data_IF_184314288743
#
_entry.id   IF_184314288743
#
_cell.length_a   1.000
_cell.length_b   1.000
_cell.length_c   1.000
_cell.angle_alpha   90.00
_cell.angle_beta   90.00
_cell.angle_gamma   90.00
#
_symmetry.space_group_name_H-M   'P 1'
#
loop_
_entity.id
_entity.type
_entity.pdbx_description
1 polymer ?
#
# COMPACT_ATOMS: atom_id res chain seq x y z
N UNK A 1 -44.46 -1.80 -9.94
CA UNK A 1 -42.67 -1.19 -9.63
C UNK A 1 -41.81 -2.53 -9.02
N UNK A 2 -40.92 -2.82 -10.40
CA UNK A 2 -39.88 -3.80 -10.31
C UNK A 2 -38.63 -3.49 -9.32
N UNK A 3 -39.02 -4.42 -7.77
CA UNK A 3 -37.38 -3.84 -7.22
C UNK A 3 -36.31 -4.30 -7.57
N UNK A 4 -34.96 -3.34 -7.69
CA UNK A 4 -34.27 -3.56 -8.53
C UNK A 4 -33.11 -4.27 -7.74
N UNK A 5 -33.01 -5.76 -7.78
CA UNK A 5 -32.09 -6.25 -6.82
C UNK A 5 -30.52 -5.41 -6.69
N UNK A 6 -30.23 -5.48 -5.46
CA UNK A 6 -29.10 -4.82 -5.67
C UNK A 6 -27.93 -6.31 -5.21
N UNK A 7 -26.57 -6.79 -6.39
CA UNK A 7 -25.74 -7.57 -6.18
C UNK A 7 -24.30 -6.81 -5.51
N UNK A 8 -23.66 -7.93 -5.14
CA UNK A 8 -21.60 -7.49 -4.89
C UNK A 8 -21.34 -7.58 -6.26
N UNK A 9 -20.30 -6.88 -6.93
CA UNK A 9 -19.87 -7.35 -7.69
C UNK A 9 -18.54 -8.00 -7.75
N UNK A 10 -17.97 -8.40 -6.79
CA UNK A 10 -17.27 -9.34 -6.04
C UNK A 10 -17.78 -10.77 -5.81
N UNK A 11 -18.54 -10.94 -4.96
CA UNK A 11 -19.09 -12.08 -4.39
C UNK A 11 -20.73 -11.98 -4.61
N UNK A 12 -21.28 -13.62 -4.66
CA UNK A 12 -22.50 -14.03 -5.07
C UNK A 12 -23.33 -13.59 -4.21
N UNK A 13 -23.69 -12.20 -3.48
CA UNK A 13 -24.35 -12.10 -2.19
C UNK A 13 -25.38 -10.85 -2.73
N UNK A 14 -26.76 -11.09 -2.73
CA UNK A 14 -27.90 -10.44 -2.88
C UNK A 14 -28.14 -9.53 -1.63
N UNK A 15 -28.20 -7.74 -1.90
CA UNK A 15 -28.99 -7.51 -0.90
C UNK A 15 -30.50 -6.45 -1.47
N UNK A 16 -31.44 -6.42 -0.12
CA UNK A 16 -32.61 -5.96 0.06
C UNK A 16 -32.79 -4.68 -0.30
N UNK A 17 -31.45 -3.84 0.11
CA UNK A 17 -31.31 -3.03 -0.16
C UNK A 17 -30.05 -1.84 -0.52
N UNK A 18 -29.86 -0.85 -0.96
CA UNK A 18 -28.32 -0.01 -1.14
C UNK A 18 -27.84 -0.44 -0.09
N UNK A 19 -28.27 0.28 0.62
CA UNK A 19 -27.38 0.36 2.53
C UNK A 19 -26.64 -0.79 2.75
N UNK A 20 -27.52 -2.12 2.59
CA UNK A 20 -26.87 -3.36 3.54
C UNK A 20 -25.92 -3.76 1.89
N UNK A 21 -25.69 -3.30 0.84
CA UNK A 21 -24.63 -3.95 -0.23
C UNK A 21 -23.43 -3.05 -0.15
N UNK A 22 -23.48 -1.96 0.08
CA UNK A 22 -22.61 -0.68 0.78
C UNK A 22 -22.13 -1.18 1.83
N UNK A 23 -22.55 -1.17 3.03
CA UNK A 23 -22.15 -1.93 4.60
C UNK A 23 -21.36 -2.88 3.83
N UNK A 24 -21.95 -4.44 2.79
CA UNK A 24 -21.04 -5.09 2.91
C UNK A 24 -20.34 -5.13 2.13
N UNK A 25 -19.72 -4.65 0.92
CA UNK A 25 -18.45 -3.80 0.28
C UNK A 25 -17.74 -2.80 1.24
N UNK A 26 -18.24 -2.38 1.99
CA UNK A 26 -17.55 -1.89 3.22
C UNK A 26 -16.52 -2.56 4.25
N UNK A 27 -17.87 -3.86 4.97
CA UNK A 27 -17.13 -4.45 5.75
C UNK A 27 -16.65 -5.38 5.02
N UNK A 28 -16.19 -5.98 4.05
CA UNK A 28 -15.72 -7.43 3.33
C UNK A 28 -14.97 -7.20 2.42
N UNK A 29 -15.20 -6.37 1.80
CA UNK A 29 -13.79 -6.25 0.42
C UNK A 29 -13.41 -4.85 0.22
N UNK A 30 -13.36 -4.10 0.57
CA UNK A 30 -12.78 -2.33 0.82
C UNK A 30 -12.07 -2.22 2.40
N UNK A 31 -12.42 -2.90 3.68
CA UNK A 31 -11.84 -2.59 4.45
C UNK A 31 -10.64 -2.76 4.24
N UNK A 32 -9.83 -3.13 3.52
CA UNK A 32 -8.52 -2.56 3.38
C UNK A 32 -7.33 -1.91 1.93
N UNK A 33 -6.71 -1.40 2.50
CA UNK A 33 -6.46 -0.64 2.01
C UNK A 33 -4.44 -0.87 1.73
N UNK A 34 -4.13 -1.32 0.58
CA UNK A 34 -2.48 -1.76 0.40
C UNK A 34 -1.69 -0.54 -0.12
N UNK A 35 -0.80 -0.29 0.86
CA UNK A 35 0.45 0.74 0.19
C UNK A 35 1.38 0.54 0.25
N UNK A 36 2.21 0.43 -1.36
CA UNK A 36 3.19 -0.59 -1.33
C UNK A 36 4.18 0.43 -2.10
N UNK A 37 5.50 0.64 -1.32
CA UNK A 37 6.51 1.42 -1.37
C UNK A 37 7.60 0.49 -2.71
N UNK A 38 8.26 1.56 -2.98
CA UNK A 38 8.56 0.90 -4.50
C UNK A 38 10.01 1.78 -4.46
N UNK A 39 11.28 0.99 -4.63
CA UNK A 39 12.66 1.48 -4.78
C UNK A 39 12.86 1.68 -6.01
N UNK A 40 13.36 2.26 -6.53
CA UNK A 40 14.48 2.49 -8.41
C UNK A 40 15.85 2.49 -7.73
N UNK A 41 16.24 1.30 -8.15
CA UNK A 41 17.89 1.38 -7.65
C UNK A 41 18.24 2.18 -8.78
N UNK A 42 19.23 2.84 -9.00
CA UNK A 42 19.91 3.73 -9.70
C UNK A 42 20.08 3.02 -11.10
N UNK A 43 20.72 1.47 -11.03
CA UNK A 43 21.64 1.02 -11.98
C UNK A 43 20.48 -0.27 -12.76
N UNK A 44 19.48 -0.33 -12.05
CA UNK A 44 18.60 -1.44 -12.34
C UNK A 44 17.32 -0.81 -13.10
N UNK A 45 16.71 -1.28 -14.19
CA UNK A 45 15.83 -0.53 -15.04
C UNK A 45 14.16 -1.55 -14.01
N UNK A 46 14.27 -2.49 -12.58
CA UNK A 46 13.50 -3.00 -12.12
C UNK A 46 12.96 -1.88 -11.03
N UNK A 47 12.10 -1.75 -10.96
CA UNK A 47 11.42 -1.33 -9.61
C UNK A 47 10.82 -2.97 -8.71
N UNK A 48 11.95 -2.69 -7.71
CA UNK A 48 11.49 -3.02 -6.39
C UNK A 48 10.72 -2.70 -5.29
N UNK A 49 9.66 -3.54 -4.90
CA UNK A 49 8.45 -3.34 -3.90
C UNK A 49 9.11 -3.62 -2.62
N UNK A 50 9.89 -2.85 -2.20
CA UNK A 50 10.18 -3.07 -0.92
C UNK A 50 9.06 -3.27 0.50
N UNK A 51 8.44 -2.52 0.73
CA UNK A 51 7.51 -2.93 1.41
C UNK A 51 5.74 -2.54 1.14
N UNK A 52 5.35 -3.08 1.50
CA UNK A 52 3.30 -3.61 1.85
C UNK A 52 3.11 -3.19 3.06
N UNK A 53 2.44 -2.07 3.40
CA UNK A 53 2.04 -1.78 4.48
C UNK A 53 -0.09 -2.05 4.04
N UNK A 54 -0.68 -3.04 4.76
CA UNK A 54 -2.15 -2.92 4.79
C UNK A 54 -2.81 -2.55 5.56
N UNK A 55 -3.29 -1.44 5.13
CA UNK A 55 -4.40 -0.89 6.38
C UNK A 55 -5.39 -1.28 6.40
N UNK A 56 -6.42 -1.74 7.42
CA UNK A 56 -7.61 -1.89 7.41
C UNK A 56 -7.78 -0.85 8.12
N UNK A 57 -9.61 -0.83 7.54
CA UNK A 57 -10.58 0.04 7.45
C UNK A 57 -11.04 -0.24 9.21
N UNK A 58 -11.21 0.71 9.93
CA UNK A 58 -11.92 1.06 11.41
C UNK A 58 -13.67 0.54 11.35
N UNK A 59 -14.14 0.11 12.54
CA UNK A 59 -15.96 0.50 12.43
C UNK A 59 -16.45 1.57 11.89
N UNK A 60 -15.51 2.82 12.04
CA UNK A 60 -16.17 4.64 11.82
C UNK A 60 -15.69 4.36 10.17
N UNK A 61 -15.72 3.54 9.49
CA UNK A 61 -15.52 3.45 8.11
C UNK A 61 -14.19 4.12 7.61
N UNK A 62 -12.68 4.65 8.66
CA UNK A 62 -12.14 5.62 7.89
C UNK A 62 -10.91 4.19 7.83
N UNK A 63 -10.12 4.71 7.03
CA UNK A 63 -8.25 4.41 7.00
C UNK A 63 -7.56 5.32 7.72
N UNK A 64 -7.19 5.21 8.76
CA UNK A 64 -6.27 6.24 9.74
C UNK A 64 -4.40 6.28 8.80
N UNK A 65 -3.88 6.80 9.28
CA UNK A 65 -2.22 7.22 8.62
C UNK A 65 -1.65 6.31 9.72
N UNK A 66 -0.71 5.24 9.23
CA UNK A 66 0.00 4.38 9.83
C UNK A 66 1.09 4.96 10.76
N UNK A 67 1.67 6.17 9.84
CA UNK A 67 2.60 7.20 10.41
C UNK A 67 2.68 7.99 11.86
N UNK A 68 3.93 7.65 12.28
CA UNK A 68 3.96 8.73 13.59
C UNK A 68 3.61 10.37 13.15
N UNK A 69 3.37 10.83 14.52
CA UNK A 69 2.86 12.74 14.32
C UNK A 69 2.07 12.69 13.35
N UNK A 70 0.78 12.00 12.92
CA UNK A 70 0.57 11.93 11.63
C UNK A 70 -1.58 11.36 11.92
N UNK A 71 -2.17 12.24 11.94
CA UNK A 71 -3.48 12.16 12.50
C UNK A 71 -4.70 12.12 10.78
N UNK A 72 -3.77 12.21 9.92
CA UNK A 72 -5.15 11.87 8.74
C UNK A 72 -5.55 10.77 8.87
N UNK A 73 -6.99 10.69 8.38
CA UNK A 73 -8.07 10.22 8.28
C UNK A 73 -8.92 10.33 7.39
N UNK A 74 -9.12 9.12 6.13
CA UNK A 74 -10.07 9.15 5.12
C UNK A 74 -10.67 7.83 4.78
N UNK A 75 -11.86 8.10 4.44
CA UNK A 75 -12.87 6.60 4.41
C UNK A 75 -12.77 6.56 2.36
N UNK A 76 -12.14 7.17 1.24
CA UNK A 76 -11.67 6.92 0.68
C UNK A 76 -10.67 6.33 0.05
N UNK A 77 -9.66 4.51 -0.30
CA UNK A 77 -8.64 4.45 -0.44
C UNK A 77 -8.07 5.08 -1.18
N UNK A 78 -8.58 5.91 -2.08
CA UNK A 78 -7.84 6.53 -3.52
C UNK A 78 -7.27 7.75 -2.54
N UNK A 79 -7.83 8.48 -2.01
CA UNK A 79 -7.79 9.82 -1.40
C UNK A 79 -6.69 9.66 -0.29
N UNK A 80 -6.82 8.36 0.58
CA UNK A 80 -5.80 7.93 1.69
C UNK A 80 -4.35 7.51 1.19
N UNK A 81 -4.31 6.97 0.06
CA UNK A 81 -3.36 6.88 -0.69
C UNK A 81 -2.45 7.89 -0.94
N UNK A 82 -3.04 8.78 -1.74
CA UNK A 82 -2.87 10.09 -2.32
C UNK A 82 -1.83 11.02 -1.01
N UNK A 83 -2.45 10.84 0.14
CA UNK A 83 -1.93 11.57 1.32
C UNK A 83 -0.57 11.24 1.33
N UNK A 84 -1.33 9.57 1.66
CA UNK A 84 0.38 8.27 1.91
C UNK A 84 1.41 8.99 0.89
N UNK A 85 1.21 8.93 -0.03
CA UNK A 85 2.44 9.24 -1.40
C UNK A 85 3.09 10.66 -0.87
N UNK A 86 2.41 11.84 -1.10
CA UNK A 86 2.42 12.77 -0.71
C UNK A 86 3.12 13.66 0.90
N UNK A 87 2.63 13.51 1.53
CA UNK A 87 2.75 13.84 3.15
C UNK A 87 4.12 13.01 3.75
N UNK A 88 4.39 11.91 3.48
CA UNK A 88 5.13 10.81 4.02
C UNK A 88 6.34 10.84 3.24
N UNK A 89 7.82 11.65 3.63
CA UNK A 89 9.15 11.02 2.63
C UNK A 89 9.58 9.68 3.48
N UNK A 90 9.29 8.48 2.50
CA UNK A 90 9.93 7.39 2.95
C UNK A 90 11.60 7.27 3.12
N UNK A 91 11.69 7.43 4.36
CA UNK A 91 12.97 7.12 4.99
C UNK A 91 13.31 5.77 4.88
N UNK A 92 13.69 4.65 4.37
CA UNK A 92 14.21 3.36 4.78
C UNK A 92 15.43 3.35 5.32
N UNK A 93 15.81 2.79 6.13
CA UNK A 93 17.18 3.06 6.65
C UNK A 93 17.44 1.65 7.14
N UNK A 94 18.99 0.94 6.56
CA UNK A 94 18.77 -0.47 7.03
C UNK A 94 17.91 -1.40 7.29
N UNK A 95 17.19 -1.29 5.78
CA UNK A 95 15.84 -2.34 5.53
C UNK A 95 14.90 -2.18 6.71
N UNK A 96 14.48 -1.27 7.18
CA UNK A 96 13.21 -1.13 8.16
C UNK A 96 12.47 0.45 7.89
N UNK A 97 11.71 0.48 7.35
CA UNK A 97 10.54 2.00 7.92
C UNK A 97 10.60 2.53 9.09
N UNK A 98 11.12 3.74 9.12
CA UNK A 98 11.05 4.46 10.06
C UNK A 98 10.19 5.17 10.30
N UNK A 99 9.16 5.56 11.24
CA UNK A 99 8.25 6.53 11.55
C UNK A 99 6.83 6.03 11.22
N UNK A 100 6.84 4.61 11.96
CA UNK A 100 5.63 3.76 11.86
C UNK A 100 5.03 4.00 13.38
N UNK A 101 3.59 4.33 14.08
CA UNK A 101 3.51 4.07 14.90
C UNK A 101 3.33 3.07 15.16
N UNK A 102 3.01 3.19 16.96
CA UNK A 102 3.48 1.37 17.50
C UNK A 102 2.25 0.23 17.35
N UNK A 103 1.45 0.68 16.71
CA UNK A 103 0.02 -0.41 16.24
C UNK A 103 0.72 -1.05 15.05
N UNK A 104 1.59 -0.48 14.03
CA UNK A 104 2.13 -1.12 12.88
C UNK A 104 2.57 -2.74 13.65
N UNK A 105 1.91 -3.69 13.28
CA UNK A 105 2.94 -5.04 13.58
C UNK A 105 3.55 -5.28 12.28
N UNK A 106 4.85 -5.96 11.77
CA UNK A 106 4.74 -7.38 10.63
C UNK A 106 4.18 -8.48 10.46
N UNK A 107 3.70 -9.03 9.33
CA UNK A 107 2.73 -9.86 9.27
C UNK A 107 4.03 -11.12 8.96
N UNK A 108 3.46 -12.10 9.43
CA UNK A 108 4.30 -13.52 9.62
C UNK A 108 4.08 -13.99 8.42
N UNK A 109 4.72 -13.67 6.90
CA UNK A 109 5.14 -14.73 6.26
C UNK A 109 6.80 -14.78 5.86
N UNK A 110 7.07 -15.94 5.09
CA UNK A 110 8.26 -16.52 4.94
C UNK A 110 9.52 -15.26 4.63
N UNK A 111 10.43 -15.79 4.93
CA UNK A 111 11.95 -15.35 5.68
C UNK A 111 12.13 -13.87 4.67
N UNK A 112 11.84 -13.80 3.90
CA UNK A 112 11.73 -12.43 2.81
C UNK A 112 10.71 -11.38 3.02
N UNK A 113 9.49 -11.52 3.90
CA UNK A 113 8.11 -10.82 3.90
C UNK A 113 8.60 -9.63 4.58
N UNK A 114 8.82 -8.36 3.46
CA UNK A 114 7.98 -7.01 4.00
C UNK A 114 7.26 -6.36 4.16
N UNK A 115 6.26 -7.64 4.94
CA UNK A 115 5.01 -6.67 4.60
C UNK A 115 4.41 -6.49 6.20
N UNK A 116 3.60 -5.24 6.41
CA UNK A 116 3.26 -5.21 7.52
C UNK A 116 1.94 -4.73 7.51
N UNK A 117 1.01 -5.04 8.40
CA UNK A 117 -0.66 -4.46 9.33
C UNK A 117 -0.43 -3.61 10.22
N UNK A 118 -1.68 -2.61 9.79
CA UNK A 118 -1.69 -1.89 10.94
C UNK A 118 -3.78 -1.58 10.65
N UNK A 119 -4.42 -2.16 11.68
CA UNK A 119 -5.51 -1.91 12.34
C UNK A 119 -6.17 -0.26 12.59
N UNK A 120 -5.24 0.94 12.95
CA UNK A 120 -5.65 2.03 13.80
C UNK A 120 -5.65 2.21 15.10
N UNK A 121 -5.57 3.29 15.39
CA UNK A 121 -5.68 3.10 16.80
C UNK A 121 -6.57 2.56 17.57
N UNK A 122 -6.50 1.24 18.14
CA UNK A 122 -7.36 0.44 19.33
C UNK A 122 -8.04 1.88 20.33
N UNK A 123 -8.61 2.42 20.28
CA UNK A 123 -9.63 3.47 21.45
C UNK A 123 -8.64 2.57 22.44
N UNK A 124 -8.18 3.62 22.94
CA UNK A 124 -7.05 3.03 24.46
C UNK A 124 -8.35 2.74 25.25
N UNK A 125 -8.01 1.44 25.73
CA UNK A 125 -9.24 0.32 26.53
C UNK A 125 -8.92 1.68 27.97
N UNK A 126 -10.37 2.27 27.89
CA UNK A 126 -10.49 3.18 29.02
C UNK A 126 -10.43 2.17 30.35
N UNK A 127 -9.19 1.72 30.65
CA UNK A 127 -9.14 1.21 31.91
C UNK A 127 -9.13 2.17 32.79
N UNK A 128 -10.06 3.20 32.58
CA UNK A 128 -10.41 4.10 34.14
C UNK A 128 -11.49 2.69 34.64
N UNK A 129 -11.19 2.66 35.76
CA UNK A 129 -12.35 1.48 36.89
C UNK A 129 -13.49 2.39 36.52
N UNK A 130 -14.34 1.44 36.36
CA UNK A 130 -15.83 1.95 36.35
C UNK A 130 -16.41 2.14 38.16
N UNK A 131 -15.93 3.14 37.91
CA UNK A 131 -16.62 3.88 39.12
C UNK A 131 -18.10 3.78 39.32
N UNK A 132 -18.80 3.19 40.03
CA UNK A 132 -20.43 3.43 39.94
C UNK A 132 -20.86 4.69 40.16
N UNK A 133 -21.15 5.78 39.66
CA UNK A 133 -21.81 7.19 39.36
C UNK A 133 -23.26 6.45 39.71
N UNK A 134 -23.44 6.89 40.86
CA UNK A 134 -25.03 7.07 41.36
C UNK A 134 -25.90 7.56 41.10
N UNK A 135 -26.30 7.29 39.97
CA UNK A 135 -27.40 8.54 39.58
C UNK A 135 -28.81 9.53 40.32
N UNK A 136 -28.19 10.77 40.25
CA UNK A 136 -28.67 11.61 40.96
C UNK A 136 -28.81 12.55 39.59
N UNK A 137 -30.46 12.70 39.19
CA UNK A 137 -31.15 13.30 38.23
C UNK A 137 -31.20 15.13 38.64
N UNK A 138 -30.75 16.02 37.76
CA UNK A 138 -31.07 17.66 38.16
C UNK A 138 -32.49 17.64 37.26
N UNK A 139 -33.18 18.18 37.94
CA UNK A 139 -34.72 18.79 37.54
C UNK A 139 -34.48 19.60 36.10
N UNK A 140 -35.52 19.81 35.00
CA UNK A 140 -35.78 20.91 34.34
C UNK A 140 -35.98 22.28 34.49
N UNK A 141 -35.28 23.48 34.14
CA UNK A 141 -35.24 24.75 33.66
C UNK A 141 -35.82 24.93 32.58
N UNK A 142 -36.84 24.91 32.18
CA UNK A 142 -37.27 25.57 30.65
C UNK A 142 -36.91 26.94 30.90
N UNK A 143 -36.51 27.74 29.85
CA UNK A 143 -36.37 29.09 29.02
C UNK A 143 -36.70 29.48 27.64
N UNK A 144 -37.78 29.89 27.46
CA UNK A 144 -37.84 29.95 26.21
C UNK A 144 -38.06 31.47 25.61
N UNK A 145 -37.33 31.56 24.19
CA UNK A 145 -37.45 32.59 23.08
C UNK A 145 -36.65 34.02 23.11
N UNK A 146 -36.36 34.49 22.21
CA UNK A 146 -36.68 34.69 20.91
C UNK A 146 -35.72 35.32 20.04
N UNK A 147 -36.15 34.46 18.31
CA UNK A 147 -35.70 34.96 17.14
C UNK A 147 -35.41 36.64 17.22
N UNK A 148 -34.59 37.21 16.49
CA UNK A 148 -34.70 37.60 15.37
C UNK A 148 -33.41 38.45 14.33
N UNK A 149 -33.57 38.67 13.42
CA UNK A 149 -32.91 39.44 12.35
C UNK A 149 -31.49 38.76 11.35
N UNK A 150 -31.62 38.96 10.26
CA UNK A 150 -31.02 38.85 9.10
C UNK A 150 -29.81 40.07 8.87
N UNK A 151 -29.00 39.88 7.54
CA UNK A 151 -28.01 40.54 7.00
C UNK A 151 -26.56 40.20 7.00
N UNK A 152 -25.84 39.78 6.22
CA UNK A 152 -25.92 40.94 4.64
C UNK A 152 -24.35 40.21 4.23
N UNK A 153 -24.73 39.98 3.28
CA UNK A 153 -23.27 39.71 2.00
C UNK A 153 -21.96 40.26 2.48
N UNK A 154 -20.73 39.83 2.59
CA UNK A 154 -19.69 39.96 1.68
C UNK A 154 -19.00 38.93 0.82
N UNK A 155 -18.55 39.10 -0.23
CA UNK A 155 -18.07 38.29 -1.05
C UNK A 155 -16.22 38.97 -1.31
N UNK A 156 -15.40 37.93 -0.87
CA UNK A 156 -13.88 38.67 -1.05
C UNK A 156 -13.22 37.49 -2.11
N UNK A 157 -13.20 38.45 -3.16
CA UNK A 157 -12.23 37.31 -4.32
C UNK A 157 -10.66 37.26 -3.85
N UNK A 158 -10.26 36.36 -3.36
CA UNK A 158 -9.03 35.97 -3.38
C UNK A 158 -8.30 35.09 -4.85
N UNK A 159 -7.24 35.88 -5.10
CA UNK A 159 -6.93 34.88 -6.58
C UNK A 159 -5.79 34.33 -5.49
N UNK A 160 -6.16 32.81 -6.13
CA UNK A 160 -4.95 31.56 -5.37
C UNK A 160 -4.37 31.51 -7.21
N UNK A 161 -3.10 31.06 -6.67
CA UNK A 161 -1.94 30.52 -7.83
C UNK A 161 -2.40 29.76 -8.29
N UNK A 162 -2.24 29.35 -10.12
CA UNK A 162 -2.23 27.75 -10.28
C UNK A 162 -1.63 26.63 -10.03
N UNK A 163 -2.09 25.82 -9.42
CA UNK A 163 -2.12 24.39 -8.87
C UNK A 163 -1.84 23.71 -9.70
N UNK A 164 -0.39 22.83 -10.07
CA UNK A 164 0.23 22.36 -11.29
C UNK A 164 -0.41 20.92 -11.27
N UNK A 165 -1.32 20.66 -12.32
CA UNK A 165 -2.07 19.54 -12.51
C UNK A 165 -1.03 18.74 -12.82
N UNK A 166 -0.90 17.49 -11.78
CA UNK A 166 0.36 16.91 -12.54
C UNK A 166 -0.40 15.61 -12.73
N UNK A 167 -0.70 15.40 -13.98
CA UNK A 167 -1.59 14.48 -14.67
C UNK A 167 -0.88 13.41 -14.88
N UNK A 168 -0.55 12.21 -13.68
CA UNK A 168 -0.02 10.86 -13.76
C UNK A 168 -0.86 9.79 -14.57
N UNK A 169 -0.20 10.02 -15.86
CA UNK A 169 -0.68 8.87 -16.99
C UNK A 169 -0.30 7.69 -16.94
N UNK A 170 -1.35 6.78 -15.69
CA UNK A 170 -0.85 5.11 -15.81
C UNK A 170 -1.24 4.70 -16.74
N UNK A 171 -0.17 4.38 -18.13
CA UNK A 171 -0.18 3.54 -18.98
C UNK A 171 0.41 2.43 -18.39
N UNK A 172 -0.54 1.29 -18.70
CA UNK A 172 -0.81 -0.12 -18.65
C UNK A 172 -0.38 -0.59 -19.65
N UNK A 173 1.35 -0.33 -20.02
CA UNK A 173 1.62 -1.42 -20.98
C UNK A 173 1.38 -2.48 -21.22
N UNK A 174 0.66 -3.45 -22.06
CA UNK A 174 0.79 -4.50 -21.95
C UNK A 174 2.31 -5.67 -21.96
N UNK A 175 2.64 -6.10 -21.62
CA UNK A 175 3.41 -6.85 -21.16
C UNK A 175 4.32 -7.88 -22.51
N UNK A 176 5.27 -7.24 -23.05
CA UNK A 176 5.04 -8.33 -24.38
C UNK A 176 5.37 -9.48 -23.67
N UNK A 177 5.37 -10.45 -25.16
CA UNK A 177 5.60 -11.79 -24.43
C UNK A 177 7.84 -12.10 -24.18
N UNK A 178 8.44 -11.13 -25.38
CA UNK A 178 9.65 -11.04 -24.97
C UNK A 178 10.12 -10.30 -23.47
N UNK A 179 9.15 -9.61 -22.77
CA UNK A 179 9.90 -9.21 -21.34
C UNK A 179 9.37 -9.94 -20.31
N UNK A 180 8.71 -10.82 -20.99
CA UNK A 180 8.19 -12.38 -19.70
C UNK A 180 9.51 -13.49 -20.21
N UNK A 181 10.11 -13.44 -20.83
CA UNK A 181 11.16 -14.30 -21.44
C UNK A 181 12.57 -13.62 -20.90
N UNK A 182 12.56 -12.12 -20.72
CA UNK A 182 13.42 -11.91 -20.26
C UNK A 182 13.70 -12.10 -18.41
N UNK A 183 12.49 -11.41 -17.96
CA UNK A 183 12.31 -11.83 -16.29
C UNK A 183 12.54 -13.63 -16.33
N UNK A 184 11.99 -14.09 -17.19
CA UNK A 184 12.15 -15.30 -16.80
C UNK A 184 14.09 -16.22 -16.64
N UNK A 185 14.31 -15.38 -17.51
CA UNK A 185 16.24 -15.10 -18.06
C UNK A 185 16.64 -14.99 -16.78
N UNK A 186 16.24 -13.74 -16.30
CA UNK A 186 17.08 -12.95 -15.33
C UNK A 186 16.39 -14.09 -13.71
N UNK A 187 15.58 -13.94 -13.35
CA UNK A 187 15.49 -15.17 -12.31
C UNK A 187 16.34 -16.54 -12.23
N UNK A 188 16.35 -17.26 -13.30
CA UNK A 188 16.72 -18.14 -13.27
C UNK A 188 18.51 -17.97 -13.05
N UNK A 189 18.99 -17.07 -13.79
CA UNK A 189 20.33 -16.61 -13.53
C UNK A 189 20.14 -16.01 -12.04
N UNK A 190 19.60 -15.81 -11.38
CA UNK A 190 20.01 -15.07 -10.10
C UNK A 190 19.52 -16.12 -9.10
N UNK A 191 18.64 -17.41 -9.17
CA UNK A 191 18.81 -18.54 -8.59
C UNK A 191 20.17 -19.57 -8.63
N UNK A 192 20.58 -19.44 -9.83
CA UNK A 192 21.45 -20.55 -10.13
C UNK A 192 22.65 -20.01 -9.60
N UNK A 193 23.01 -17.74 -9.63
CA UNK A 193 24.01 -17.64 -8.86
C UNK A 193 24.04 -17.67 -7.75
N UNK A 194 22.91 -17.69 -6.97
CA UNK A 194 22.61 -18.25 -5.25
C UNK A 194 22.97 -19.32 -4.97
N UNK A 195 22.42 -20.32 -5.43
CA UNK A 195 22.37 -21.82 -5.45
C UNK A 195 24.57 -21.69 -5.59
N UNK A 196 24.73 -21.34 -6.32
CA UNK A 196 26.54 -21.67 -6.33
C UNK A 196 27.31 -20.54 -5.49
N UNK A 197 26.79 -19.46 -5.04
CA UNK A 197 27.38 -18.98 -3.98
C UNK A 197 27.00 -20.09 -2.73
N UNK A 198 25.72 -20.32 -2.30
CA UNK A 198 25.89 -21.50 -0.55
C UNK A 198 26.30 -22.77 -1.22
N UNK A 199 26.96 -23.26 -2.51
CA UNK A 199 27.59 -24.36 -2.45
C UNK A 199 28.85 -24.12 -2.06
N UNK A 200 29.46 -22.75 -2.86
CA UNK A 200 30.35 -22.40 -2.56
C UNK A 200 30.81 -21.62 -0.33
N UNK A 201 29.92 -21.63 -0.03
CA UNK A 201 30.32 -21.43 1.31
C UNK A 201 29.70 -22.99 2.46
N UNK A 202 29.27 -23.68 1.97
CA UNK A 202 29.00 -25.34 2.22
C UNK A 202 30.46 -26.05 2.81
N UNK A 203 30.80 -26.58 1.40
CA UNK A 203 32.41 -26.55 1.17
C UNK A 203 33.49 -25.96 1.69
N UNK A 204 34.50 -26.73 2.25
CA UNK A 204 35.85 -26.03 3.38
C UNK A 204 36.75 -26.31 2.43
N UNK A 205 36.99 -27.21 1.01
CA UNK A 205 37.99 -27.16 0.25
C UNK A 205 38.12 -26.58 -1.15
N UNK A 206 36.75 -25.70 -1.45
CA UNK A 206 36.84 -24.90 -2.84
C UNK A 206 37.87 -24.12 -2.99
N UNK A 207 37.85 -24.44 -4.48
CA UNK A 207 38.91 -23.79 -5.23
C UNK A 207 38.55 -22.63 -5.62
N UNK A 208 38.36 -21.69 -4.78
CA UNK A 208 37.94 -20.24 -5.44
C UNK A 208 38.49 -19.66 -6.65
N UNK A 209 39.28 -20.32 -7.06
CA UNK A 209 39.71 -20.16 -8.51
C UNK A 209 38.71 -21.03 -9.60
N UNK A 210 38.67 -21.66 -9.09
CA UNK A 210 37.69 -22.84 -9.83
C UNK A 210 36.00 -21.91 -9.72
N UNK A 211 35.26 -21.52 -8.74
CA UNK A 211 34.29 -20.78 -8.76
C UNK A 211 34.40 -19.55 -9.22
N UNK A 212 35.54 -18.85 -8.99
CA UNK A 212 35.75 -17.49 -9.84
C UNK A 212 35.79 -17.75 -11.22
N UNK A 213 35.82 -18.71 -12.14
CA UNK A 213 36.08 -18.82 -13.72
C UNK A 213 34.42 -19.30 -13.66
N UNK A 214 33.79 -20.35 -13.22
CA UNK A 214 32.53 -20.68 -13.53
C UNK A 214 31.68 -19.63 -12.97
N UNK A 215 31.65 -18.51 -12.78
CA UNK A 215 30.82 -17.16 -12.27
C UNK A 215 31.43 -16.34 -13.46
N UNK A 216 32.32 -16.37 -14.06
CA UNK A 216 32.62 -15.75 -15.43
C UNK A 216 31.57 -16.29 -16.54
N UNK A 217 31.31 -17.93 -16.47
CA UNK A 217 30.98 -18.29 -17.53
C UNK A 217 29.77 -18.50 -17.76
N UNK A 218 29.15 -18.43 -16.64
CA UNK A 218 27.92 -18.40 -16.20
C UNK A 218 27.40 -16.85 -16.44
N UNK A 219 28.11 -15.52 -16.07
CA UNK A 219 27.62 -14.49 -16.17
C UNK A 219 27.79 -13.89 -18.18
N UNK A 220 28.70 -14.73 -18.66
CA UNK A 220 28.91 -14.55 -20.08
C UNK A 220 27.69 -15.30 -20.67
N UNK A 221 27.23 -16.42 -20.35
CA UNK A 221 26.46 -17.12 -20.55
C UNK A 221 24.83 -16.43 -20.53
N UNK A 222 25.03 -15.57 -19.56
CA UNK A 222 23.62 -14.39 -19.33
C UNK A 222 23.41 -13.49 -20.52
N UNK A 223 25.09 -12.74 -20.49
CA UNK A 223 24.97 -11.81 -21.21
C UNK A 223 24.49 -12.16 -22.53
N UNK A 224 24.76 -13.02 -23.23
CA UNK A 224 24.54 -13.66 -24.85
C UNK A 224 23.35 -14.17 -24.71
N UNK A 225 22.52 -14.40 -23.93
CA UNK A 225 20.83 -14.80 -23.42
C UNK A 225 20.31 -13.68 -23.86
N UNK A 226 20.62 -12.70 -23.10
CA UNK A 226 20.12 -11.37 -22.69
C UNK A 226 20.50 -10.68 -24.45
N UNK A 227 21.01 -11.22 -24.67
CA UNK A 227 21.58 -10.21 -26.28
C UNK A 227 20.69 -10.75 -27.39
N UNK A 228 20.73 -12.04 -27.20
CA UNK A 228 19.46 -12.52 -28.42
C UNK A 228 18.47 -12.33 -28.02
N UNK A 229 17.69 -11.94 -26.95
CA UNK A 229 16.37 -11.36 -26.44
C UNK A 229 16.25 -10.10 -26.78
N UNK A 230 17.35 -9.24 -27.35
CA UNK A 230 17.55 -7.80 -27.41
C UNK A 230 17.11 -8.08 -29.13
N UNK A 231 17.61 -9.17 -29.97
CA UNK A 231 17.73 -9.00 -31.25
C UNK A 231 16.23 -9.59 -31.89
N UNK A 232 15.68 -9.82 -30.98
CA UNK A 232 14.53 -10.55 -31.48
C UNK A 232 13.12 -9.43 -31.83
N UNK A 233 13.69 -8.86 -30.50
CA UNK A 233 12.45 -7.64 -30.08
C UNK A 233 13.26 -6.26 -31.47
N UNK A 234 14.12 -6.13 -31.55
CA UNK A 234 14.84 -5.30 -32.66
C UNK A 234 14.25 -6.08 -33.99
N UNK A 235 12.99 -5.55 -34.30
CA UNK A 235 12.37 -5.69 -35.64
C UNK A 235 13.48 -5.01 -36.53
N UNK A 236 13.50 -6.05 -37.40
CA UNK A 236 15.07 -5.45 -38.42
C UNK A 236 14.25 -4.33 -39.22
N UNK A 237 15.29 -3.10 -38.75
CA UNK A 237 15.03 -2.28 -39.64
C UNK A 237 15.08 -2.66 -41.20
#
# INVERSE_FOLDING_TARGET
>A
MEESEHFCPYCPRTFSSVGQRDHHLLSTRHNRCQITFREQVEDWPVIFNIYTVTVWQLSDLYFYCPFKDCDFHEHHASTFRTHVDCAHEFLVRDGQVQNFKAEVYKEKNDEDCREYGYFGPLAPANDTPRTASSSSSPTATERRIPSSVANTAETTKADAPPTPTITCNKCKADTTRSDLMRASLREEYMKRLHEDMMESLADKTVDFKESAKKREEMKAWFEEGMKMLKEVDGVAV
#
